data_IF_575631419091
#
_entry.id   IF_575631419091
#
_cell.length_a   1.000
_cell.length_b   1.000
_cell.length_c   1.000
_cell.angle_alpha   90.00
_cell.angle_beta   90.00
_cell.angle_gamma   90.00
#
_symmetry.space_group_name_H-M   'P 1'
#
loop_
_entity.id
_entity.type
_entity.pdbx_description
1 polymer ?
#
# COMPACT_ATOMS: atom_id res chain seq x y z
N UNK A 1 -8.41 18.83 -15.40
CA UNK A 1 -8.49 18.14 -13.65
C UNK A 1 -9.89 18.11 -12.72
N UNK A 2 -10.27 17.01 -12.79
CA UNK A 2 -11.57 17.23 -11.63
C UNK A 2 -10.42 16.82 -9.98
N UNK A 3 -11.11 17.73 -8.81
CA UNK A 3 -10.51 17.53 -7.80
C UNK A 3 -11.83 18.03 -6.66
N UNK A 4 -11.81 16.68 -6.07
CA UNK A 4 -12.39 16.42 -4.85
C UNK A 4 -11.94 15.94 -3.44
N UNK A 5 -12.11 17.30 -2.50
CA UNK A 5 -11.62 17.17 -1.26
C UNK A 5 -12.58 16.49 -0.33
N UNK A 6 -12.71 15.59 0.47
CA UNK A 6 -13.78 14.98 1.08
C UNK A 6 -13.18 13.89 2.43
N UNK A 7 -14.46 13.19 2.95
CA UNK A 7 -13.93 12.68 4.17
C UNK A 7 -15.57 11.79 4.55
N UNK A 8 -15.01 10.67 5.17
CA UNK A 8 -15.68 9.53 5.18
C UNK A 8 -15.20 9.25 7.44
N UNK A 9 -16.76 9.18 7.88
CA UNK A 9 -16.74 8.06 9.02
C UNK A 9 -16.19 7.15 8.55
N UNK A 10 -15.24 6.85 9.72
CA UNK A 10 -14.87 4.87 9.45
C UNK A 10 -15.68 4.63 10.91
N UNK A 11 -16.09 3.58 10.89
CA UNK A 11 -16.31 2.22 11.86
C UNK A 11 -15.28 2.06 12.86
N UNK A 12 -14.50 1.81 11.89
CA UNK A 12 -13.15 0.65 12.39
C UNK A 12 -12.50 1.89 12.96
N UNK A 13 -12.20 3.03 12.80
CA UNK A 13 -11.39 3.66 13.29
C UNK A 13 -12.13 4.72 13.88
N UNK A 14 -13.19 5.04 14.43
CA UNK A 14 -14.09 5.57 15.38
C UNK A 14 -14.10 7.51 15.18
N UNK A 15 -13.73 7.74 13.68
CA UNK A 15 -13.52 9.10 13.66
C UNK A 15 -13.42 9.55 12.17
N UNK A 16 -13.32 10.72 11.63
CA UNK A 16 -13.47 11.16 10.38
C UNK A 16 -12.12 10.96 9.50
N UNK A 17 -12.60 10.32 8.65
CA UNK A 17 -11.38 10.05 8.04
C UNK A 17 -10.98 10.65 6.22
N UNK A 18 -10.08 11.77 6.16
CA UNK A 18 -10.09 12.83 4.94
C UNK A 18 -9.59 11.91 3.79
N UNK A 19 -9.29 12.21 2.56
CA UNK A 19 -8.86 12.08 1.79
C UNK A 19 -9.81 12.62 0.32
N UNK A 20 -8.42 12.80 -0.68
CA UNK A 20 -8.71 13.76 -1.80
C UNK A 20 -8.91 12.60 -3.17
N UNK A 21 -9.66 12.82 -4.06
CA UNK A 21 -9.59 12.31 -5.06
C UNK A 21 -9.43 13.35 -6.17
N UNK A 22 -8.44 12.64 -7.41
CA UNK A 22 -8.23 13.56 -8.65
C UNK A 22 -8.38 12.62 -9.60
N UNK A 23 -9.18 13.47 -10.63
CA UNK A 23 -9.96 12.44 -11.61
C UNK A 23 -11.36 12.38 -11.81
N UNK A 24 -11.81 11.51 -12.96
CA UNK A 24 -13.38 11.85 -13.39
C UNK A 24 -13.46 10.38 -13.81
N UNK A 25 -12.63 9.28 -14.23
CA UNK A 25 -13.28 8.42 -14.63
C UNK A 25 -12.03 7.21 -14.47
N UNK A 26 -11.91 5.98 -15.18
CA UNK A 26 -10.39 5.35 -14.90
C UNK A 26 -10.68 4.28 -13.94
N UNK A 27 -9.77 3.80 -13.80
CA UNK A 27 -9.11 2.65 -13.03
C UNK A 27 -8.74 3.67 -11.69
N UNK A 28 -9.65 3.25 -10.23
CA UNK A 28 -8.90 3.71 -8.97
C UNK A 28 -7.59 3.31 -8.43
N UNK A 29 -6.56 4.13 -8.07
CA UNK A 29 -5.94 4.27 -7.67
C UNK A 29 -5.56 4.54 -5.83
N UNK A 30 -5.40 3.80 -5.13
CA UNK A 30 -5.33 4.23 -4.00
C UNK A 30 -3.92 4.24 -3.42
N UNK A 31 -3.56 5.40 -2.80
CA UNK A 31 -2.30 6.16 -2.93
C UNK A 31 -2.14 6.47 -1.26
N UNK A 32 -1.08 5.66 -0.73
CA UNK A 32 -0.81 5.58 0.74
C UNK A 32 0.25 6.55 1.33
N UNK A 33 0.13 8.02 1.96
CA UNK A 33 0.91 8.46 2.13
C UNK A 33 2.80 7.92 3.03
N UNK A 34 3.55 8.80 2.81
CA UNK A 34 4.62 8.79 3.10
C UNK A 34 4.44 8.79 5.07
N UNK A 35 5.90 8.42 5.84
CA UNK A 35 5.79 8.54 7.02
C UNK A 35 5.86 10.49 7.40
N UNK A 36 4.48 10.73 8.51
CA UNK A 36 4.36 12.21 8.59
C UNK A 36 3.87 12.75 7.68
N UNK A 37 3.14 12.03 6.36
CA UNK A 37 2.45 12.66 5.20
C UNK A 37 0.83 12.63 5.59
N UNK A 38 0.12 12.84 4.70
CA UNK A 38 -1.23 13.08 4.54
C UNK A 38 -2.08 12.75 3.30
N UNK A 39 -3.09 13.14 3.43
CA UNK A 39 -4.09 12.81 1.92
C UNK A 39 -3.53 14.22 0.51
N UNK A 40 -2.83 15.38 1.50
CA UNK A 40 -2.45 16.02 0.21
C UNK A 40 -0.94 15.61 -0.42
N UNK A 41 -0.20 14.99 0.13
CA UNK A 41 1.24 14.85 0.06
C UNK A 41 1.51 14.32 -1.07
N UNK A 42 1.03 13.87 -1.69
CA UNK A 42 1.09 13.24 -3.12
C UNK A 42 0.60 14.55 -3.98
N UNK A 43 0.24 15.66 -4.43
CA UNK A 43 -0.54 16.66 -4.81
C UNK A 43 0.82 17.31 -4.22
N UNK A 44 0.91 17.61 -3.11
CA UNK A 44 2.26 18.61 -2.51
C UNK A 44 3.69 18.42 -3.89
N UNK A 45 3.95 16.94 -3.67
CA UNK A 45 4.85 16.36 -4.31
C UNK A 45 5.29 16.30 -5.85
N UNK A 46 3.94 17.08 -6.71
CA UNK A 46 3.90 17.12 -7.73
C UNK A 46 3.34 15.94 -8.67
N UNK A 47 3.03 14.68 -8.01
CA UNK A 47 2.78 13.59 -8.37
C UNK A 47 1.77 13.49 -9.46
N UNK A 48 0.40 14.13 -8.67
CA UNK A 48 -0.64 14.01 -9.71
C UNK A 48 -0.72 14.97 -10.68
N UNK A 49 0.38 16.11 -10.50
CA UNK A 49 0.80 16.70 -11.86
C UNK A 49 1.17 16.05 -12.98
N UNK A 50 2.23 14.91 -12.62
CA UNK A 50 3.11 14.35 -13.18
C UNK A 50 2.34 13.03 -14.11
N UNK A 51 0.41 13.05 -13.60
CA UNK A 51 -0.45 11.72 -14.13
C UNK A 51 -1.26 13.09 -14.86
N UNK A 52 -1.05 14.41 -14.92
CA UNK A 52 -2.37 14.70 -15.51
C UNK A 52 -2.96 13.89 -16.98
N UNK A 53 -1.86 13.83 -17.41
CA UNK A 53 -2.70 12.94 -18.96
C UNK A 53 -3.05 12.02 -19.03
N UNK A 54 -2.71 11.42 -17.92
CA UNK A 54 -3.31 9.75 -17.51
C UNK A 54 -5.14 9.94 -17.38
N UNK A 55 -4.57 11.22 -16.24
CA UNK A 55 -6.06 11.76 -15.37
C UNK A 55 -7.15 12.71 -16.64
N UNK A 56 -6.68 13.44 -17.34
CA UNK A 56 -7.47 14.01 -17.95
C UNK A 56 -7.75 12.87 -19.48
N UNK A 57 -7.21 11.88 -19.47
CA UNK A 57 -8.03 10.90 -20.61
C UNK A 57 -9.05 10.15 -20.28
N UNK A 58 -9.30 10.13 -18.24
CA UNK A 58 -10.32 9.24 -17.68
C UNK A 58 -9.58 7.86 -17.42
N UNK A 59 -8.26 7.17 -18.00
CA UNK A 59 -7.56 6.54 -17.57
C UNK A 59 -7.59 6.16 -16.04
N UNK A 60 -7.16 6.96 -15.59
CA UNK A 60 -7.20 6.89 -14.07
C UNK A 60 -7.89 8.19 -13.24
N UNK A 61 -7.83 7.11 -11.76
CA UNK A 61 -8.29 8.36 -10.78
C UNK A 61 -7.67 7.82 -9.81
N UNK A 62 -7.28 9.14 -9.07
CA UNK A 62 -6.19 8.99 -7.59
C UNK A 62 -7.40 9.22 -6.48
N UNK A 63 -6.93 8.45 -5.67
CA UNK A 63 -7.82 8.39 -3.86
C UNK A 63 -6.45 8.45 -3.07
N UNK A 64 -6.40 9.59 -2.18
CA UNK A 64 -5.40 9.54 -1.42
C UNK A 64 -5.69 9.76 0.41
N UNK A 65 -6.18 8.79 0.83
CA UNK A 65 -6.84 8.87 2.03
C UNK A 65 -5.57 8.98 3.24
N UNK A 66 -6.15 9.70 4.13
CA UNK A 66 -4.83 9.96 5.46
C UNK A 66 -4.65 8.57 6.10
N UNK A 67 -3.26 8.52 6.47
CA UNK A 67 -2.55 7.67 7.20
C UNK A 67 -3.23 7.44 8.60
N UNK A 68 -2.66 6.31 9.54
CA UNK A 68 -2.35 6.03 10.84
C UNK A 68 -1.25 5.75 11.79
N UNK A 69 -0.14 6.52 10.61
CA UNK A 69 0.95 5.35 11.11
C UNK A 69 1.78 5.96 12.60
N UNK A 70 0.76 7.60 12.88
CA UNK A 70 1.34 7.52 14.07
C UNK A 70 0.67 6.83 15.25
N UNK A 71 0.16 6.16 15.12
CA UNK A 71 -0.84 5.27 16.08
C UNK A 71 -0.80 4.06 15.92
N UNK A 72 0.02 3.51 14.77
CA UNK A 72 -0.01 2.04 14.49
C UNK A 72 2.01 2.33 14.34
N UNK A 73 2.60 2.03 13.38
CA UNK A 73 3.71 1.37 12.71
C UNK A 73 5.21 2.86 13.17
N UNK A 74 4.72 3.82 13.41
CA UNK A 74 5.35 4.96 14.14
C UNK A 74 4.80 5.32 15.67
N UNK A 75 4.52 4.55 16.44
CA UNK A 75 3.65 4.91 17.95
C UNK A 75 4.83 4.64 18.68
N UNK A 76 5.81 4.89 18.68
CA UNK A 76 6.60 4.12 19.87
C UNK A 76 6.60 3.95 21.55
N UNK A 77 5.49 4.51 21.79
CA UNK A 77 5.12 4.30 23.18
C UNK A 77 3.80 3.45 23.63
N UNK A 78 3.78 2.96 22.27
CA UNK A 78 2.60 1.83 22.60
C UNK A 78 2.93 0.67 22.13
N UNK A 79 2.77 -0.79 22.92
CA UNK A 79 3.12 -1.98 22.65
C UNK A 79 3.24 -2.17 21.35
N UNK A 80 4.15 -3.33 20.43
CA UNK A 80 3.99 -3.73 18.95
C UNK A 80 2.42 -4.37 18.60
N UNK A 81 1.89 -5.32 19.66
CA UNK A 81 0.85 -5.47 19.91
C UNK A 81 -0.52 -4.31 19.63
N UNK A 82 -0.59 -3.42 20.03
CA UNK A 82 -1.69 -1.96 20.01
C UNK A 82 -1.18 -1.80 18.73
N UNK A 83 -0.13 -1.58 18.23
CA UNK A 83 0.36 -0.93 17.32
C UNK A 83 -0.23 -2.06 15.78
N UNK A 84 0.08 -2.83 15.85
CA UNK A 84 -0.46 -3.76 15.06
C UNK A 84 -2.14 -4.29 14.73
N UNK A 85 -2.62 -4.01 15.92
CA UNK A 85 -3.77 -4.02 16.00
C UNK A 85 -4.61 -2.67 15.56
N UNK A 86 -3.79 -1.36 15.72
CA UNK A 86 -4.39 -0.19 15.14
C UNK A 86 -4.12 -0.17 13.44
N UNK A 87 -3.31 -1.17 13.01
CA UNK A 87 -3.07 -1.10 11.60
C UNK A 87 -4.34 -2.01 10.79
N UNK A 88 -4.33 -3.26 11.49
CA UNK A 88 -5.50 -4.20 11.13
C UNK A 88 -6.97 -3.43 11.29
N UNK A 89 -7.15 -2.31 12.10
CA UNK A 89 -8.49 -1.15 12.00
C UNK A 89 -8.17 -0.32 10.56
N UNK A 90 -7.03 -0.01 10.56
CA UNK A 90 -6.68 0.72 9.45
C UNK A 90 -7.01 -0.03 7.95
N UNK A 91 -6.20 -1.31 8.16
CA UNK A 91 -6.88 -2.18 7.11
C UNK A 91 -8.42 -2.11 7.08
N UNK A 92 -9.00 -2.52 7.99
CA UNK A 92 -10.53 -2.33 7.93
C UNK A 92 -11.23 -1.57 7.46
N UNK A 93 -10.52 -0.34 7.65
CA UNK A 93 -10.88 0.85 7.10
C UNK A 93 -10.64 1.01 5.71
N UNK A 94 -9.72 0.57 5.01
CA UNK A 94 -9.41 0.81 3.38
C UNK A 94 -10.35 -0.71 2.67
N UNK A 95 -10.20 -1.16 3.17
CA UNK A 95 -11.07 -3.01 2.38
C UNK A 95 -12.55 -2.52 2.69
N UNK A 96 -13.30 -2.50 3.81
CA UNK A 96 -14.29 -2.80 4.36
C UNK A 96 -15.23 -1.50 4.44
N UNK A 97 -14.19 0.05 3.80
CA UNK A 97 -15.25 0.81 4.13
C UNK A 97 -14.63 1.94 2.83
N UNK A 98 -13.88 2.25 2.75
CA UNK A 98 -12.85 3.02 1.63
C UNK A 98 -13.52 2.69 -0.11
N UNK A 99 -13.06 1.61 -0.03
CA UNK A 99 -12.85 0.72 -1.54
C UNK A 99 -14.20 0.98 -1.52
N UNK A 100 -15.50 0.18 -1.06
CA UNK A 100 -17.13 0.37 -1.51
C UNK A 100 -17.26 1.40 -1.82
N UNK A 101 -16.64 2.76 -0.66
CA UNK A 101 -17.29 3.84 -1.13
C UNK A 101 -16.76 4.18 -2.30
N UNK A 102 -15.30 3.96 -3.05
CA UNK A 102 -15.02 4.54 -4.35
C UNK A 102 -15.68 3.79 -5.35
N UNK A 103 -15.46 2.02 -4.95
CA UNK A 103 -16.49 1.56 -6.37
C UNK A 103 -17.81 1.91 -6.36
N UNK A 104 -19.08 2.20 -5.57
CA UNK A 104 -19.93 2.97 -5.49
C UNK A 104 -20.23 4.62 -6.20
N UNK A 105 -18.96 5.16 -6.03
CA UNK A 105 -19.00 6.83 -6.21
C UNK A 105 -18.72 6.37 -8.17
N UNK A 106 -17.71 5.91 -7.91
CA UNK A 106 -17.12 5.61 -9.72
C UNK A 106 -18.00 4.48 -10.42
N UNK A 107 -18.35 3.58 -9.90
CA UNK A 107 -19.52 2.58 -10.86
C UNK A 107 -17.97 1.19 -11.10
N UNK A 108 -17.09 1.47 -10.42
CA UNK A 108 -16.18 0.69 -10.68
C UNK A 108 -15.92 -0.54 -9.90
N UNK A 109 -15.95 -1.88 -10.59
CA UNK A 109 -16.27 -3.26 -10.00
C UNK A 109 -14.65 -4.24 -9.91
N UNK A 110 -14.08 -3.54 -10.83
CA UNK A 110 -12.61 -4.44 -11.06
C UNK A 110 -12.20 -3.91 -9.43
N UNK A 111 -11.10 -4.84 -9.31
CA UNK A 111 -9.44 -4.76 -8.59
C UNK A 111 -8.66 -3.14 -8.80
N UNK A 112 -8.17 -2.56 -7.95
CA UNK A 112 -7.52 -1.11 -7.58
C UNK A 112 -6.17 -1.22 -8.10
N UNK A 113 -5.53 -0.40 -8.21
CA UNK A 113 -4.01 -0.23 -7.91
C UNK A 113 -3.59 0.33 -6.76
N UNK A 114 -2.83 0.13 -5.81
CA UNK A 114 -2.06 0.45 -4.77
C UNK A 114 -0.99 1.07 -5.26
N UNK A 115 -0.50 2.37 -4.51
CA UNK A 115 0.94 3.14 -4.66
C UNK A 115 1.31 3.97 -3.67
N UNK A 116 2.62 4.12 -3.18
CA UNK A 116 3.30 5.08 -2.66
C UNK A 116 4.52 5.39 -2.46
N UNK A 117 5.36 6.24 -1.58
CA UNK A 117 6.74 5.91 -1.44
C UNK A 117 7.42 5.80 0.04
N UNK A 118 7.96 5.09 0.71
CA UNK A 118 8.49 4.82 1.69
C UNK A 118 7.40 4.26 2.60
N UNK A 119 6.66 4.54 3.82
CA UNK A 119 6.07 3.69 4.46
C UNK A 119 5.01 4.09 3.91
N UNK A 120 4.43 4.75 2.41
CA UNK A 120 3.46 3.97 1.55
C UNK A 120 4.01 3.11 0.53
N UNK A 121 5.33 3.44 0.62
CA UNK A 121 5.61 2.23 -0.16
C UNK A 121 5.52 0.69 0.51
N UNK A 122 5.43 0.84 1.71
CA UNK A 122 5.20 -0.67 2.46
C UNK A 122 3.92 -1.24 2.76
N UNK A 123 2.96 0.34 2.75
CA UNK A 123 1.39 -0.26 2.90
C UNK A 123 1.24 -0.59 1.71
N UNK A 124 1.83 0.11 0.30
CA UNK A 124 0.85 -0.07 -0.83
C UNK A 124 1.50 -1.93 -1.61
N UNK A 125 2.62 -2.15 -0.77
CA UNK A 125 3.00 -3.31 -1.26
C UNK A 125 2.10 -4.78 0.27
N UNK A 126 2.33 -4.25 1.66
CA UNK A 126 1.34 -5.07 1.80
C UNK A 126 -0.06 -5.38 1.88
N UNK A 127 -0.74 -4.35 1.75
CA UNK A 127 -2.17 -4.32 1.11
C UNK A 127 -2.56 -5.33 -0.11
N UNK A 128 -1.65 -5.00 -1.34
CA UNK A 128 -1.36 -6.06 -2.45
C UNK A 128 -1.57 -6.96 -2.30
N UNK A 129 -0.50 -7.95 -1.43
CA UNK A 129 -0.29 -8.87 -0.74
C UNK A 129 -1.33 -9.44 -0.43
N UNK A 130 -1.91 -8.84 0.89
CA UNK A 130 -2.57 -9.52 1.84
C UNK A 130 -4.55 -9.55 1.02
N UNK A 131 -4.57 -8.44 0.09
CA UNK A 131 -5.51 -8.50 -0.73
C UNK A 131 -5.99 -8.61 -1.89
N UNK A 132 -5.14 -9.65 -2.79
CA UNK A 132 -5.07 -9.61 -4.28
C UNK A 132 -5.66 -10.10 -5.39
N UNK A 133 -7.29 -9.77 -4.54
CA UNK A 133 -8.84 -9.96 -4.96
C UNK A 133 -9.05 -8.26 -4.69
N UNK A 134 -8.77 -7.34 -4.29
CA UNK A 134 -8.40 -6.06 -4.32
C UNK A 134 -8.10 -5.47 -5.02
N UNK A 135 -7.28 -5.70 -4.46
CA UNK A 135 -6.02 -4.89 -5.88
C UNK A 135 -5.21 -5.68 -6.71
N UNK A 136 -4.78 -5.69 -8.44
CA UNK A 136 -4.20 -6.13 -9.34
C UNK A 136 -2.65 -5.64 -10.05
N UNK A 137 -2.72 -4.92 -8.66
CA UNK A 137 -1.36 -3.44 -9.49
C UNK A 137 -0.79 -3.39 -8.26
N UNK A 138 0.54 -3.21 -8.16
CA UNK A 138 1.16 -2.14 -6.75
C UNK A 138 2.61 -2.15 -7.23
N UNK A 139 2.59 -0.27 -7.27
CA UNK A 139 3.62 0.00 -7.37
C UNK A 139 4.26 0.61 -5.94
N UNK A 140 5.37 -0.32 -5.16
CA UNK A 140 5.60 0.40 -4.33
C UNK A 140 7.11 0.62 -4.47
N UNK A 141 7.47 1.82 -3.96
CA UNK A 141 8.46 2.72 -4.22
C UNK A 141 9.14 3.01 -2.74
N UNK A 142 10.79 2.85 -2.55
CA UNK A 142 11.35 2.81 -1.21
C UNK A 142 10.91 2.56 -0.01
N UNK A 143 10.19 0.88 0.31
CA UNK A 143 9.54 0.93 1.31
C UNK A 143 10.59 0.20 2.29
N UNK A 144 9.60 -0.14 3.40
CA UNK A 144 10.77 -0.93 4.51
C UNK A 144 9.75 -2.32 4.44
N UNK A 145 10.03 -3.45 4.04
CA UNK A 145 9.04 -4.54 3.93
C UNK A 145 9.12 -5.76 5.29
N UNK A 146 10.49 -5.24 6.10
CA UNK A 146 10.82 -6.38 7.07
C UNK A 146 9.75 -5.52 8.12
N UNK A 147 9.16 -5.90 8.79
CA UNK A 147 7.93 -4.63 9.64
C UNK A 147 9.11 -5.17 11.43
N UNK A 148 9.34 -6.12 11.20
CA UNK A 148 10.62 -6.12 12.66
C UNK A 148 11.48 -4.90 12.28
N UNK A 149 11.73 -4.19 11.44
CA UNK A 149 12.34 -2.36 11.45
C UNK A 149 11.57 -2.04 12.48
N UNK A 150 10.55 -2.24 12.94
CA UNK A 150 9.38 -1.41 13.66
C UNK A 150 9.41 -1.60 14.80
N UNK A 151 9.72 -2.94 15.17
CA UNK A 151 9.15 -3.89 16.40
C UNK A 151 10.40 -4.89 17.26
N UNK A 152 11.49 -5.17 16.19
CA UNK A 152 12.71 -5.86 17.26
C UNK A 152 12.18 -7.25 16.69
N UNK A 153 12.47 -8.03 17.94
CA UNK A 153 12.20 -9.91 18.31
C UNK A 153 10.93 -9.88 18.37
N UNK A 154 10.22 -8.50 18.47
CA UNK A 154 8.81 -9.49 18.84
C UNK A 154 8.11 -9.86 17.50
N UNK A 155 6.98 -10.45 18.00
CA UNK A 155 6.41 -12.00 16.60
C UNK A 155 5.41 -12.26 17.53
N UNK A 156 4.07 -12.00 16.58
CA UNK A 156 2.65 -12.62 16.80
C UNK A 156 1.84 -12.30 15.23
N UNK A 157 0.65 -12.68 15.04
CA UNK A 157 0.07 -12.78 14.13
C UNK A 157 -0.18 -12.34 13.31
N UNK A 158 -0.29 -11.03 14.13
CA UNK A 158 -0.91 -9.57 13.35
C UNK A 158 0.44 -8.89 12.86
N UNK A 159 1.86 -9.01 13.43
CA UNK A 159 2.85 -8.62 12.63
C UNK A 159 3.61 -9.33 12.11
N UNK A 160 3.36 -10.53 11.98
CA UNK A 160 3.35 -12.13 10.82
C UNK A 160 2.59 -11.35 9.54
N UNK A 161 1.51 -11.43 9.61
CA UNK A 161 0.68 -11.16 8.60
C UNK A 161 0.67 -9.37 7.60
N UNK A 162 1.39 -8.40 8.87
CA UNK A 162 2.03 -7.69 8.32
C UNK A 162 3.10 -7.52 7.59
N UNK A 163 4.10 -8.43 7.66
CA UNK A 163 5.55 -8.28 7.45
C UNK A 163 5.35 -9.10 5.93
N UNK A 164 5.61 -8.13 4.96
CA UNK A 164 5.51 -8.89 3.69
C UNK A 164 6.42 -9.72 3.14
N UNK A 165 7.50 -10.38 3.78
CA UNK A 165 9.12 -10.69 3.61
C UNK A 165 9.04 -11.79 4.43
N UNK A 166 8.38 -11.95 5.57
CA UNK A 166 8.00 -12.77 6.23
C UNK A 166 6.84 -13.86 5.80
N UNK A 167 5.46 -13.27 5.66
CA UNK A 167 4.53 -14.10 5.43
C UNK A 167 4.81 -14.15 3.73
N UNK A 168 5.49 -13.97 2.26
CA UNK A 168 5.97 -14.44 1.70
C UNK A 168 6.70 -15.42 1.55
N UNK A 169 7.74 -15.24 2.54
CA UNK A 169 8.75 -16.99 2.54
C UNK A 169 8.04 -18.01 3.04
N UNK A 170 6.92 -18.16 3.51
CA UNK A 170 6.01 -19.39 3.96
C UNK A 170 4.66 -19.61 3.42
N UNK A 171 4.32 -18.67 2.21
CA UNK A 171 3.08 -19.00 1.69
C UNK A 171 3.13 -20.09 0.74
N UNK A 172 2.13 -20.95 1.02
CA UNK A 172 2.10 -22.34 0.11
C UNK A 172 0.86 -22.31 -0.18
N UNK A 173 -0.11 -21.37 -0.57
CA UNK A 173 -1.69 -21.42 -0.82
C UNK A 173 -1.55 -21.05 -2.08
N UNK A 174 -2.04 -21.68 -2.91
CA UNK A 174 -2.49 -21.81 -4.54
C UNK A 174 -3.20 -20.19 -5.08
N UNK A 175 -4.13 -20.23 -4.09
CA UNK A 175 -5.20 -19.16 -4.03
C UNK A 175 -4.48 -17.62 -4.56
N UNK A 176 -3.73 -17.46 -3.67
CA UNK A 176 -2.42 -16.63 -3.26
C UNK A 176 -1.59 -16.17 -4.56
N UNK A 177 -0.93 -17.53 -5.18
CA UNK A 177 0.08 -17.37 -5.54
C UNK A 177 -0.59 -17.33 -7.27
N UNK A 178 -1.79 -17.78 -7.35
CA UNK A 178 -2.30 -17.73 -8.50
C UNK A 178 -2.84 -16.16 -8.98
N UNK A 179 -3.38 -15.36 -7.66
CA UNK A 179 -3.70 -13.65 -7.64
C UNK A 179 -1.95 -12.96 -8.19
N UNK A 180 -1.16 -13.33 -7.46
CA UNK A 180 -0.15 -12.22 -7.53
C UNK A 180 1.18 -13.10 -9.21
N UNK A 181 0.45 -14.40 -9.19
CA UNK A 181 0.78 -15.02 -10.84
C UNK A 181 0.22 -13.65 -12.22
N UNK A 182 -0.86 -12.96 -11.98
CA UNK A 182 -1.82 -12.64 -12.64
C UNK A 182 -2.02 -11.03 -12.87
N UNK A 183 -1.16 -10.83 -11.07
CA UNK A 183 -1.14 -8.97 -11.10
C UNK A 183 0.17 -8.80 -11.52
N UNK A 184 0.25 -7.42 -11.62
CA UNK A 184 1.57 -6.33 -11.93
C UNK A 184 2.20 -5.85 -10.94
N UNK A 185 3.23 -6.58 -10.64
CA UNK A 185 4.07 -6.14 -8.97
C UNK A 185 5.26 -5.63 -9.21
N UNK A 186 5.49 -3.86 -8.83
CA UNK A 186 6.48 -3.29 -9.23
C UNK A 186 6.86 -2.89 -7.78
N UNK A 187 7.89 -3.05 -7.84
CA UNK A 187 8.66 -3.07 -6.40
C UNK A 187 10.39 -1.97 -6.85
N UNK A 188 10.62 -0.71 -6.53
CA UNK A 188 11.55 -0.34 -6.82
C UNK A 188 12.40 0.58 -5.80
N UNK A 189 13.65 1.32 -5.21
CA UNK A 189 13.88 1.60 -4.51
C UNK A 189 15.20 2.59 -4.77
N UNK A 190 15.39 3.45 -4.22
CA UNK A 190 16.60 4.66 -5.13
C UNK A 190 17.56 3.71 -4.48
N UNK A 191 18.55 4.56 -5.50
CA UNK A 191 20.31 3.97 -4.52
C UNK A 191 20.94 5.20 -4.06
N UNK A 192 20.54 6.25 -3.37
CA UNK A 192 21.11 7.13 -2.29
C UNK A 192 21.22 6.89 -0.83
N UNK A 193 22.15 7.66 -0.35
CA UNK A 193 22.87 6.93 0.77
C UNK A 193 21.49 7.32 2.14
N UNK A 194 20.36 7.37 2.06
CA UNK A 194 19.05 6.53 2.64
C UNK A 194 18.14 5.68 2.82
N UNK A 195 18.87 4.58 1.49
CA UNK A 195 18.40 3.73 0.79
C UNK A 195 18.62 2.15 1.64
N UNK A 196 19.92 2.23 2.07
CA UNK A 196 20.53 0.92 2.35
C UNK A 196 19.26 -0.27 3.04
N UNK A 197 18.64 0.19 3.50
CA UNK A 197 17.74 -0.80 4.29
C UNK A 197 16.36 -1.24 3.23
N UNK A 198 16.10 -0.28 2.69
CA UNK A 198 14.83 -0.54 1.54
C UNK A 198 15.67 -1.17 0.40
N UNK A 199 16.72 -0.77 0.10
CA UNK A 199 17.85 -1.84 -1.24
C UNK A 199 17.69 -3.26 -0.69
N UNK A 200 18.07 -3.39 0.70
CA UNK A 200 17.84 -5.12 1.29
C UNK A 200 16.90 -5.86 1.27
N UNK A 201 15.82 -4.81 1.72
CA UNK A 201 14.54 -5.09 2.04
C UNK A 201 13.69 -5.74 0.61
N UNK A 202 13.75 -4.96 -0.30
CA UNK A 202 13.70 -5.19 -2.31
C UNK A 202 14.39 -6.21 -2.17
N UNK A 203 15.93 -6.90 -2.29
CA UNK A 203 16.25 -7.80 -2.51
C UNK A 203 15.69 -8.93 -2.12
N UNK A 204 15.14 -9.01 -0.29
CA UNK A 204 15.08 -10.24 -0.08
C UNK A 204 13.41 -10.30 -0.82
N UNK A 205 12.36 -9.48 -1.20
CA UNK A 205 11.22 -9.61 -1.51
C UNK A 205 11.40 -10.09 -2.49
N UNK A 206 12.38 -9.88 -3.53
CA UNK A 206 12.45 -10.35 -5.08
C UNK A 206 13.12 -11.66 -4.80
N UNK A 207 13.78 -12.03 -4.06
CA UNK A 207 14.54 -13.48 -3.81
C UNK A 207 13.41 -14.41 -3.07
N UNK A 208 12.36 -13.82 -2.41
CA UNK A 208 11.06 -14.86 -1.68
C UNK A 208 10.28 -15.30 -2.60
N UNK A 209 10.19 -14.19 -3.67
CA UNK A 209 8.93 -14.17 -4.66
C UNK A 209 9.62 -15.49 -5.86
N UNK A 210 11.13 -14.88 -6.09
CA UNK A 210 11.64 -15.71 -6.79
C UNK A 210 11.53 -17.84 -6.73
N UNK A 211 11.42 -17.81 -5.24
CA UNK A 211 11.63 -18.96 -4.73
C UNK A 211 10.58 -19.97 -4.76
N UNK A 212 9.28 -19.08 -4.55
CA UNK A 212 7.80 -19.34 -4.98
C UNK A 212 7.44 -19.21 -6.43
N UNK A 213 7.63 -18.56 -7.12
CA UNK A 213 7.66 -18.25 -8.67
C UNK A 213 8.20 -18.72 -9.88
N UNK A 214 9.82 -19.48 -10.18
CA UNK A 214 10.78 -19.26 -10.85
C UNK A 214 10.27 -18.23 -11.70
N UNK A 215 11.02 -18.14 -13.23
CA UNK A 215 11.40 -17.04 -13.63
C UNK A 215 10.78 -15.33 -13.85
N UNK A 216 9.47 -15.46 -13.69
CA UNK A 216 8.96 -14.22 -14.51
C UNK A 216 8.56 -12.98 -13.18
N UNK A 217 9.77 -12.66 -12.45
CA UNK A 217 9.97 -11.35 -11.63
C UNK A 217 11.81 -10.88 -12.11
N UNK A 218 11.15 -10.61 -13.53
CA UNK A 218 12.20 -9.51 -13.45
C UNK A 218 11.56 -7.84 -13.78
N UNK A 219 10.52 -7.75 -12.40
CA UNK A 219 10.06 -6.48 -12.16
C UNK A 219 10.27 -5.91 -10.96
N UNK A 220 11.20 -6.83 -10.21
CA UNK A 220 11.57 -5.80 -9.18
C UNK A 220 12.84 -5.12 -9.06
N UNK A 221 12.63 -3.72 -9.89
CA UNK A 221 14.01 -2.87 -10.42
C UNK A 221 15.05 -2.29 -8.83
N UNK A 222 15.65 -2.77 -8.98
CA UNK A 222 16.54 -2.13 -8.24
C UNK A 222 17.86 -0.93 -9.14
#
# INVERSE_FOLDING_TARGET
MHVEYSSQWSGHLNREMRFNRYGHAGKPIIVFPSSGGSYNEYADFGMIEACQWFIDQGLVQFYTPDSVDNESWLCEWKSPYDRANMHERYDRYIIDELMPHIKYQTGYQGPMLATGCSMGGYHSLNFYLRHPDAFDTVIALSGLYDVRYFFGDYHDRNVYENSPIDYLWNLNDGWFLDKYRSGNIIVATGQGNWEEVSIKDTKKNRRSAALQEGPRLDRFLG
#
